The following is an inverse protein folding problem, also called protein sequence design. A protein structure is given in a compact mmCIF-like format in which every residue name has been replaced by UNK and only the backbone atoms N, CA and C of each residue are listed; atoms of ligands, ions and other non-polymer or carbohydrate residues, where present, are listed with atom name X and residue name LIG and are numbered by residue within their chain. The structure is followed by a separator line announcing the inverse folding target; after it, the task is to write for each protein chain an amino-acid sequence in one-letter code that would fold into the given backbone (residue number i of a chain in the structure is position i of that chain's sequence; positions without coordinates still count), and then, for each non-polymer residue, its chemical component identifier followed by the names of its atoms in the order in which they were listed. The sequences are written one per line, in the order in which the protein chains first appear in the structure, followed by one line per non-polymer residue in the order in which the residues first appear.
data_IF_015673477001
#
_entry.id   IF_015673477001
#
_cell.length_a   1.000
_cell.length_b   1.000
_cell.length_c   1.000
_cell.angle_alpha   90.00
_cell.angle_beta   90.00
_cell.angle_gamma   90.00
#
_symmetry.space_group_name_H-M   'P 1'
#
loop_
_entity.id
_entity.type
_entity.pdbx_description
1 polymer ?
#
# COMPACT_ATOMS: atom_id res chain seq x y z
N UNK A 1 -54.42 6.68 48.97
CA UNK A 1 -53.37 7.58 48.25
C UNK A 1 -53.96 7.03 46.69
N UNK A 2 -53.90 8.39 45.94
CA UNK A 2 -54.08 8.10 44.63
C UNK A 2 -53.31 7.39 43.47
N UNK A 3 -53.54 6.32 42.83
CA UNK A 3 -52.92 5.73 41.89
C UNK A 3 -51.97 6.78 41.25
N UNK A 4 -50.66 6.51 40.80
CA UNK A 4 -49.87 7.40 39.81
C UNK A 4 -49.89 6.50 38.66
N UNK A 5 -50.58 7.48 38.17
CA UNK A 5 -50.89 6.86 36.40
C UNK A 5 -49.52 6.93 35.33
N UNK A 6 -49.83 6.34 34.45
CA UNK A 6 -48.27 5.65 33.38
C UNK A 6 -47.96 6.93 32.82
N UNK A 7 -47.09 7.13 32.57
CA UNK A 7 -46.28 8.16 31.42
C UNK A 7 -47.16 8.25 30.05
N UNK A 8 -47.62 9.50 29.72
CA UNK A 8 -47.74 9.04 28.04
C UNK A 8 -47.04 9.29 26.74
N UNK A 9 -46.60 8.24 26.61
CA UNK A 9 -45.38 7.78 25.60
C UNK A 9 -45.79 7.70 24.52
N UNK A 10 -45.13 8.19 23.37
CA UNK A 10 -44.33 8.12 22.24
C UNK A 10 -45.10 6.32 21.70
N UNK A 11 -45.28 5.88 20.24
CA UNK A 11 -45.50 4.41 19.96
C UNK A 11 -44.01 3.78 19.88
N UNK A 12 -42.71 5.19 19.84
CA UNK A 12 -41.04 4.39 19.43
C UNK A 12 -40.44 4.62 21.20
N UNK A 13 -41.21 5.65 22.10
CA UNK A 13 -40.72 5.33 23.18
C UNK A 13 -40.80 4.29 24.04
N UNK A 14 -42.52 3.83 24.02
CA UNK A 14 -42.64 2.83 24.50
C UNK A 14 -42.11 1.13 24.08
N UNK A 15 -41.89 1.31 22.59
CA UNK A 15 -41.13 0.17 22.12
C UNK A 15 -39.78 0.05 22.91
N UNK A 16 -38.73 1.10 23.01
CA UNK A 16 -37.83 1.14 24.11
C UNK A 16 -37.83 0.79 25.24
N UNK A 17 -38.87 1.23 25.86
CA UNK A 17 -38.96 0.92 27.26
C UNK A 17 -40.31 -0.39 27.16
N UNK A 18 -39.78 -1.72 27.02
CA UNK A 18 -40.56 -3.00 27.04
C UNK A 18 -41.98 -2.92 27.95
N UNK A 19 -41.44 -2.41 29.63
CA UNK A 19 -42.82 -2.71 30.14
C UNK A 19 -42.65 -1.98 31.07
N UNK A 20 -42.57 -0.41 30.94
CA UNK A 20 -43.12 0.77 32.10
C UNK A 20 -43.87 0.29 32.78
N UNK A 21 -44.35 -0.75 33.93
CA UNK A 21 -45.36 -1.06 34.37
C UNK A 21 -45.61 0.12 35.37
N UNK A 22 -47.24 0.25 36.37
CA UNK A 22 -47.41 1.21 37.35
C UNK A 22 -46.37 0.92 38.53
N UNK A 23 -45.92 1.83 39.38
CA UNK A 23 -45.44 1.59 40.74
C UNK A 23 -46.11 0.72 41.72
N UNK A 24 -45.46 0.10 42.69
CA UNK A 24 -45.83 -0.55 43.76
C UNK A 24 -46.84 0.43 44.48
N UNK A 25 -47.91 0.02 45.11
CA UNK A 25 -48.53 0.79 46.54
C UNK A 25 -48.27 0.23 47.82
N UNK A 26 -47.69 0.40 48.23
CA UNK A 26 -46.53 2.16 48.31
C UNK A 26 -45.11 1.67 47.44
N UNK A 27 -44.80 2.97 46.97
CA UNK A 27 -44.07 3.01 45.74
C UNK A 27 -42.41 2.43 46.18
N UNK A 28 -42.07 1.65 46.22
CA UNK A 28 -40.49 1.33 46.07
C UNK A 28 -38.93 1.88 45.57
N UNK A 29 -38.24 2.00 46.23
CA UNK A 29 -36.82 2.41 45.71
C UNK A 29 -36.81 1.56 44.35
N UNK A 30 -37.20 0.48 44.01
CA UNK A 30 -36.72 -0.86 42.99
C UNK A 30 -37.92 0.71 41.67
N UNK A 31 -38.97 0.57 41.97
CA UNK A 31 -40.13 1.93 41.36
C UNK A 31 -39.40 3.04 40.66
N UNK A 32 -38.47 3.54 41.72
CA UNK A 32 -37.72 4.90 41.55
C UNK A 32 -36.52 4.70 40.36
N UNK A 33 -35.89 3.64 40.49
CA UNK A 33 -34.47 3.21 39.95
C UNK A 33 -35.19 2.61 38.51
N UNK A 34 -36.36 2.11 38.34
CA UNK A 34 -37.01 1.65 37.00
C UNK A 34 -37.44 3.05 36.43
N UNK A 35 -37.85 3.69 36.96
CA UNK A 35 -38.22 5.04 36.29
C UNK A 35 -36.97 5.57 35.84
N UNK A 36 -36.36 6.16 36.54
CA UNK A 36 -34.79 6.64 36.42
C UNK A 36 -33.97 5.87 34.55
N UNK A 37 -33.96 4.86 35.07
CA UNK A 37 -33.41 3.36 33.60
C UNK A 37 -34.00 3.66 32.87
N UNK A 38 -35.54 3.72 32.56
CA UNK A 38 -36.46 4.72 31.91
C UNK A 38 -36.01 5.76 31.15
N UNK A 39 -35.65 6.77 31.96
CA UNK A 39 -35.49 8.13 31.08
C UNK A 39 -33.78 7.86 30.55
N UNK A 40 -32.89 7.28 31.28
CA UNK A 40 -31.97 7.34 30.61
C UNK A 40 -31.94 6.92 29.67
N UNK A 41 -32.48 5.67 29.07
CA UNK A 41 -32.84 4.63 28.16
C UNK A 41 -33.11 5.72 26.49
N UNK A 42 -34.19 6.64 27.35
CA UNK A 42 -35.02 7.58 26.28
C UNK A 42 -34.15 8.77 25.69
N UNK A 43 -33.52 9.18 26.67
CA UNK A 43 -32.36 10.07 26.45
C UNK A 43 -31.03 9.53 25.76
N UNK A 44 -30.47 8.50 25.66
CA UNK A 44 -29.79 7.62 25.42
C UNK A 44 -29.42 7.47 24.15
N UNK A 45 -31.19 6.95 23.62
CA UNK A 45 -31.55 6.98 22.29
C UNK A 45 -31.70 8.32 21.61
N UNK A 46 -32.43 9.16 22.16
CA UNK A 46 -32.31 10.46 21.32
C UNK A 46 -30.81 10.77 21.04
N UNK A 47 -30.02 10.77 21.53
CA UNK A 47 -28.68 10.79 21.05
C UNK A 47 -28.05 10.44 20.06
N UNK A 48 -28.78 9.09 19.80
CA UNK A 48 -28.21 8.22 18.98
C UNK A 48 -28.99 8.62 17.67
N UNK A 49 -30.53 9.11 17.85
CA UNK A 49 -31.63 9.28 16.52
C UNK A 49 -32.53 9.96 16.93
N UNK A 50 -32.15 11.23 16.85
CA UNK A 50 -32.60 12.82 17.28
C UNK A 50 -34.60 12.70 16.83
N UNK A 51 -34.73 12.13 15.15
CA UNK A 51 -35.97 12.33 14.65
C UNK A 51 -36.99 11.25 15.31
N UNK A 52 -36.74 10.84 16.15
CA UNK A 52 -37.60 9.57 16.66
C UNK A 52 -38.29 9.76 18.08
N UNK A 53 -37.69 10.32 18.87
CA UNK A 53 -38.70 10.93 20.04
C UNK A 53 -38.76 11.77 20.09
N UNK A 54 -40.17 13.07 20.45
CA UNK A 54 -40.47 13.90 20.94
C UNK A 54 -40.14 14.00 22.17
N UNK A 55 -39.74 15.41 22.64
CA UNK A 55 -39.91 16.08 23.84
C UNK A 55 -40.58 15.89 25.19
N UNK A 56 -41.69 16.01 24.51
CA UNK A 56 -42.85 15.37 25.41
C UNK A 56 -42.75 14.19 26.05
N UNK A 57 -42.15 13.47 25.40
CA UNK A 57 -41.61 11.79 26.27
C UNK A 57 -40.76 12.16 27.15
N UNK A 58 -40.25 12.99 27.52
CA UNK A 58 -38.84 13.10 27.90
C UNK A 58 -39.34 14.09 29.21
N UNK A 59 -40.15 14.89 28.71
CA UNK A 59 -41.16 15.71 30.01
C UNK A 59 -42.15 14.69 30.86
N UNK A 60 -42.62 13.73 30.15
CA UNK A 60 -43.80 13.39 30.61
C UNK A 60 -43.40 12.13 31.51
N UNK A 61 -41.58 11.64 31.10
CA UNK A 61 -40.59 10.64 31.88
C UNK A 61 -40.23 11.20 33.33
N UNK A 62 -40.04 12.75 33.34
CA UNK A 62 -39.17 13.11 34.25
C UNK A 62 -40.70 13.36 35.23
N UNK A 63 -41.55 14.11 34.75
CA UNK A 63 -42.68 14.59 35.67
C UNK A 63 -43.36 12.65 36.08
N UNK A 64 -43.34 11.74 35.83
CA UNK A 64 -43.56 10.73 36.42
C UNK A 64 -43.13 10.20 37.44
N UNK A 65 -40.99 10.30 37.15
CA UNK A 65 -40.41 9.96 38.20
C UNK A 65 -40.73 10.78 39.06
N UNK A 66 -40.86 11.92 38.85
CA UNK A 66 -41.12 13.08 40.37
C UNK A 66 -41.60 12.44 40.89
N UNK A 67 -43.18 12.18 40.15
CA UNK A 67 -44.45 11.79 41.38
C UNK A 67 -44.33 10.57 42.19
N UNK A 68 -42.93 9.28 41.86
CA UNK A 68 -42.98 8.46 42.26
C UNK A 68 -41.92 8.78 43.51
N UNK A 69 -41.14 9.38 43.18
CA UNK A 69 -40.13 10.26 44.26
C UNK A 69 -40.99 10.74 45.43
N UNK A 70 -42.26 11.40 45.02
CA UNK A 70 -42.69 12.68 46.02
C UNK A 70 -43.79 11.03 46.82
N UNK A 71 -44.22 10.04 46.42
CA UNK A 71 -44.63 9.44 47.14
C UNK A 71 -43.99 8.32 47.93
N UNK A 72 -43.01 8.26 47.32
CA UNK A 72 -41.94 7.38 48.06
C UNK A 72 -41.65 7.97 49.73
N UNK A 73 -41.10 9.47 49.38
CA UNK A 73 -40.52 10.50 49.97
C UNK A 73 -41.60 10.60 51.41
N UNK A 74 -43.14 9.92 51.37
CA UNK A 74 -43.99 10.04 52.01
C UNK A 74 -44.12 9.01 53.49
N UNK A 75 -43.19 7.53 52.56
CA UNK A 75 -43.65 6.68 53.31
C UNK A 75 -42.51 6.30 54.62
N UNK A 76 -41.14 5.90 54.69
CA UNK A 76 -40.59 6.08 56.24
C UNK A 76 -40.98 6.56 57.35
N UNK A 77 -40.93 8.39 57.15
CA UNK A 77 -42.15 9.46 57.89
C UNK A 77 -42.98 8.92 58.44
N UNK A 78 -44.11 8.83 57.57
CA UNK A 78 -45.39 8.83 57.71
C UNK A 78 -45.82 7.60 58.28
N UNK A 79 -45.43 6.47 58.34
CA UNK A 79 -45.26 5.39 59.14
C UNK A 79 -44.53 5.27 60.12
N UNK A 80 -43.35 5.57 60.76
CA UNK A 80 -42.65 5.87 61.63
C UNK A 80 -43.79 7.11 62.52
N UNK A 81 -44.75 8.46 62.19
CA UNK A 81 -45.25 9.16 62.60
C UNK A 81 -46.74 8.18 63.02
N UNK A 82 -46.92 7.34 62.64
CA UNK A 82 -48.23 6.31 62.75
C UNK A 82 -47.93 5.21 63.48
N UNK A 83 -46.94 4.87 64.08
CA UNK A 83 -46.35 3.61 64.41
C UNK A 83 -46.09 4.32 66.42
N UNK A 84 -45.54 5.69 66.06
CA UNK A 84 -45.55 6.24 67.47
C UNK A 84 -46.30 7.15 68.10
N UNK A 85 -47.79 6.95 67.83
CA UNK A 85 -48.63 7.39 68.20
C UNK A 85 -49.85 6.72 69.06
N UNK A 86 -49.68 5.85 70.11
CA UNK A 86 -50.80 5.32 70.98
C UNK A 86 -50.36 6.47 72.14
N UNK A 87 -52.03 6.35 72.62
CA UNK A 87 -52.32 7.49 73.36
C UNK A 87 -51.64 7.45 74.73
N UNK A 88 -50.23 7.87 75.22
CA UNK A 88 -50.01 8.83 76.68
C UNK A 88 -49.45 9.89 76.54
N UNK A 89 -50.07 11.04 76.85
CA UNK A 89 -48.77 12.55 76.47
C UNK A 89 -47.82 12.87 77.86
N UNK A 90 -46.71 12.17 78.08
CA UNK A 90 -45.52 12.93 78.93
C UNK A 90 -44.64 13.43 78.43
N UNK A 91 -43.77 14.59 79.56
CA UNK A 91 -43.19 15.23 79.07
C UNK A 91 -41.82 15.26 78.20
N UNK A 92 -41.69 13.50 78.07
CA UNK A 92 -40.22 13.43 77.43
C UNK A 92 -40.28 13.22 75.79
N UNK A 93 -41.86 13.87 75.40
CA UNK A 93 -41.75 13.40 73.73
C UNK A 93 -40.91 14.03 72.71
N UNK A 94 -40.77 15.27 72.85
CA UNK A 94 -39.58 15.73 71.90
C UNK A 94 -38.45 15.13 72.18
N UNK A 95 -37.77 14.66 72.95
CA UNK A 95 -36.39 13.56 73.25
C UNK A 95 -36.44 12.56 72.56
N UNK A 96 -37.26 12.13 72.91
CA UNK A 96 -37.92 10.38 72.28
C UNK A 96 -38.52 10.56 70.82
N UNK A 97 -38.97 11.56 69.89
CA UNK A 97 -39.61 11.56 68.86
C UNK A 97 -38.01 11.95 67.64
N UNK A 98 -37.11 13.30 68.13
CA UNK A 98 -35.82 13.16 68.06
C UNK A 98 -34.69 12.26 67.70
N UNK A 99 -34.95 11.58 68.99
CA UNK A 99 -34.17 9.56 68.74
C UNK A 99 -34.86 9.14 67.83
N UNK A 100 -36.51 9.08 67.70
CA UNK A 100 -36.36 8.15 66.68
C UNK A 100 -36.03 8.77 64.75
N UNK A 101 -36.19 10.16 64.93
CA UNK A 101 -35.45 10.26 63.81
C UNK A 101 -34.04 10.41 63.40
N UNK A 102 -33.70 10.68 63.98
CA UNK A 102 -31.82 10.43 64.62
C UNK A 102 -31.50 9.01 63.87
N UNK A 103 -32.42 7.90 64.58
CA UNK A 103 -32.29 6.67 64.19
C UNK A 103 -32.60 6.45 63.07
N UNK A 104 -33.92 6.82 62.22
CA UNK A 104 -33.90 6.68 61.15
C UNK A 104 -33.18 7.33 59.95
N UNK A 105 -32.65 8.34 60.31
CA UNK A 105 -31.91 9.34 59.16
C UNK A 105 -30.39 8.55 59.44
N UNK A 106 -30.14 7.96 60.02
CA UNK A 106 -28.16 7.45 60.79
C UNK A 106 -27.92 6.51 59.27
N UNK A 107 -29.01 5.54 58.87
CA UNK A 107 -28.79 4.57 57.62
C UNK A 107 -28.87 5.37 56.48
N UNK A 108 -29.83 6.48 56.13
CA UNK A 108 -29.98 7.30 54.83
C UNK A 108 -28.37 7.67 54.81
N UNK A 109 -27.83 8.35 56.27
CA UNK A 109 -26.34 9.08 56.10
C UNK A 109 -25.53 8.25 55.69
N UNK A 110 -25.37 6.91 56.56
CA UNK A 110 -24.38 5.80 56.18
C UNK A 110 -24.51 5.41 54.65
N UNK A 111 -25.40 5.52 54.04
CA UNK A 111 -25.90 5.27 52.50
C UNK A 111 -24.86 6.39 51.40
N UNK A 112 -25.49 7.74 52.19
CA UNK A 112 -24.98 9.03 51.12
C UNK A 112 -23.56 8.88 51.19
N UNK A 113 -22.51 8.59 52.39
CA UNK A 113 -21.28 8.45 52.42
C UNK A 113 -20.82 7.40 51.80
N UNK A 114 -21.21 6.03 51.87
CA UNK A 114 -21.00 5.22 51.04
C UNK A 114 -21.02 5.68 49.46
N UNK A 115 -21.88 5.92 48.98
CA UNK A 115 -22.20 6.72 47.69
C UNK A 115 -21.13 8.28 47.11
N UNK A 116 -20.94 8.68 47.86
CA UNK A 116 -19.51 9.51 47.80
C UNK A 116 -18.40 9.18 47.74
N UNK A 117 -18.18 7.90 48.67
CA UNK A 117 -16.93 6.95 48.58
C UNK A 117 -16.92 5.99 47.33
N UNK A 118 -18.21 5.90 46.77
CA UNK A 118 -18.07 5.13 45.59
C UNK A 118 -18.51 5.81 44.28
N UNK A 119 -18.58 7.00 44.65
CA UNK A 119 -18.08 8.51 43.02
C UNK A 119 -16.58 8.70 43.08
N UNK A 120 -16.06 9.07 44.64
CA UNK A 120 -14.94 9.41 44.33
C UNK A 120 -13.56 7.96 43.59
N UNK A 121 -14.33 7.41 43.83
CA UNK A 121 -13.84 5.99 43.41
C UNK A 121 -13.98 5.90 41.67
N UNK A 122 -14.90 6.17 41.23
CA UNK A 122 -15.17 6.10 39.45
C UNK A 122 -14.76 7.50 39.11
N UNK A 123 -14.61 8.40 39.77
CA UNK A 123 -13.54 9.91 39.27
C UNK A 123 -12.48 9.60 39.28
N UNK A 124 -11.85 8.72 40.39
CA UNK A 124 -10.21 8.39 40.20
C UNK A 124 -10.26 7.36 38.63
N UNK A 125 -11.02 6.23 38.55
CA UNK A 125 -10.77 5.71 37.27
C UNK A 125 -10.72 6.31 36.59
N UNK A 126 -11.64 7.20 36.30
CA UNK A 126 -12.47 8.01 34.81
C UNK A 126 -10.64 8.70 34.87
N UNK A 127 -10.71 9.57 35.69
CA UNK A 127 -9.01 10.30 35.13
C UNK A 127 -7.68 9.50 35.08
N UNK A 128 -7.89 7.89 35.55
CA UNK A 128 -7.55 7.16 34.75
C UNK A 128 -7.23 6.52 33.58
N UNK A 129 -8.22 6.64 33.24
CA UNK A 129 -8.76 6.38 31.63
C UNK A 129 -8.35 7.46 30.90
N UNK A 130 -9.00 8.43 31.06
CA UNK A 130 -8.49 10.01 30.35
C UNK A 130 -7.12 10.12 30.10
N UNK A 131 -5.81 9.41 30.64
CA UNK A 131 -4.67 9.63 30.55
C UNK A 131 -3.95 8.32 30.36
N UNK A 132 -5.01 7.26 30.16
CA UNK A 132 -4.41 6.25 29.36
C UNK A 132 -4.64 6.77 27.70
N UNK A 133 -5.61 7.28 27.42
CA UNK A 133 -6.52 7.79 26.46
C UNK A 133 -5.54 9.16 25.78
N UNK A 134 -5.28 9.62 26.47
CA UNK A 134 -4.22 10.56 25.65
C UNK A 134 -2.53 9.53 25.61
N UNK A 135 -2.29 8.83 26.40
CA UNK A 135 -0.87 8.06 25.85
C UNK A 135 -1.16 7.51 24.87
N UNK A 136 -2.30 6.78 24.67
CA UNK A 136 -2.76 5.93 23.60
C UNK A 136 -2.56 6.99 22.26
N UNK A 137 -3.46 8.14 22.36
CA UNK A 137 -3.55 9.07 20.98
C UNK A 137 -2.17 9.73 20.88
N UNK A 138 -1.00 9.68 21.39
CA UNK A 138 0.05 9.80 21.70
C UNK A 138 1.06 9.22 20.99
N UNK A 139 1.13 7.73 21.05
CA UNK A 139 1.69 6.45 20.50
C UNK A 139 0.79 6.63 18.99
N UNK A 140 -0.54 6.79 19.13
CA UNK A 140 -0.93 7.04 17.67
C UNK A 140 -0.57 8.02 16.51
N UNK A 141 -0.57 9.19 16.65
CA UNK A 141 0.34 10.18 16.33
C UNK A 141 1.44 10.02 15.84
N UNK A 142 2.95 9.29 17.03
CA UNK A 142 3.74 8.79 16.83
C UNK A 142 3.77 7.89 15.41
N UNK A 143 3.35 6.80 15.27
CA UNK A 143 2.90 5.57 14.62
C UNK A 143 2.78 6.09 13.13
N UNK A 144 1.74 7.19 12.82
CA UNK A 144 1.17 8.22 11.69
C UNK A 144 2.56 8.93 11.40
N UNK A 145 3.25 9.72 12.30
CA UNK A 145 4.04 10.18 11.65
C UNK A 145 5.52 9.34 10.91
N UNK A 146 5.92 8.28 11.79
CA UNK A 146 6.93 7.09 11.50
C UNK A 146 6.07 6.34 9.94
N UNK A 147 4.87 6.39 9.35
CA UNK A 147 4.36 5.92 8.55
C UNK A 147 4.49 6.89 7.50
N UNK A 148 4.03 8.04 7.72
CA UNK A 148 4.53 8.86 6.37
C UNK A 148 5.94 9.23 6.20
N UNK A 149 7.30 8.83 6.93
CA UNK A 149 8.10 8.92 6.92
C UNK A 149 8.44 7.76 6.08
N UNK A 150 7.95 6.49 5.98
CA UNK A 150 7.97 5.20 5.56
C UNK A 150 7.74 5.41 3.80
N UNK A 151 6.58 5.82 4.05
CA UNK A 151 5.82 6.38 2.30
C UNK A 151 6.67 7.18 2.04
N UNK A 152 7.62 8.21 2.12
CA UNK A 152 8.16 9.24 1.12
C UNK A 152 9.45 8.60 1.26
N UNK A 153 10.21 7.25 1.83
CA UNK A 153 11.52 6.64 1.50
C UNK A 153 10.95 5.90 0.72
N UNK A 154 9.77 4.91 0.40
CA UNK A 154 9.46 3.91 -0.51
C UNK A 154 9.52 4.86 -1.89
N UNK A 155 9.01 5.95 -1.37
CA UNK A 155 8.54 6.79 -2.96
C UNK A 155 9.71 7.37 -3.86
N UNK A 156 11.15 7.48 -2.79
CA UNK A 156 12.63 8.04 -3.40
C UNK A 156 13.15 6.57 -3.78
N UNK A 157 12.93 5.85 -2.89
CA UNK A 157 13.15 4.05 -3.61
C UNK A 157 12.49 4.09 -4.92
N UNK A 158 11.51 3.82 -5.32
CA UNK A 158 10.95 3.75 -6.36
C UNK A 158 10.99 4.62 -7.73
N UNK A 159 11.30 5.94 -7.45
CA UNK A 159 12.37 6.81 -8.30
C UNK A 159 13.44 6.47 -8.68
N UNK A 160 14.50 5.52 -8.11
CA UNK A 160 15.81 5.72 -7.63
C UNK A 160 15.87 4.03 -8.98
N UNK A 161 14.66 3.08 -8.59
CA UNK A 161 15.11 1.85 -9.36
C UNK A 161 14.30 2.55 -10.30
N UNK A 162 13.39 3.54 -11.37
CA UNK A 162 13.15 3.92 -12.64
C UNK A 162 14.82 4.80 -12.99
N UNK A 163 14.94 4.86 -12.56
CA UNK A 163 16.03 5.64 -12.91
C UNK A 163 17.19 4.52 -13.08
N UNK A 164 17.38 3.19 -12.50
CA UNK A 164 18.38 2.29 -12.98
C UNK A 164 17.74 1.91 -13.96
N UNK A 165 16.71 1.23 -13.87
CA UNK A 165 16.11 0.85 -15.37
C UNK A 165 16.30 1.59 -16.81
N UNK A 166 15.91 2.60 -16.25
CA UNK A 166 16.48 3.56 -17.59
C UNK A 166 17.58 3.43 -18.25
N UNK A 167 18.70 3.59 -17.01
CA UNK A 167 20.29 2.88 -17.45
C UNK A 167 20.29 1.51 -17.86
N UNK A 168 19.93 1.02 -17.76
CA UNK A 168 19.93 -0.83 -17.90
C UNK A 168 19.88 -0.14 -19.44
N UNK A 169 18.50 0.26 -19.64
CA UNK A 169 17.99 0.33 -20.87
C UNK A 169 18.64 0.65 -22.17
N UNK A 170 19.27 1.35 -21.87
CA UNK A 170 19.84 2.59 -22.57
C UNK A 170 21.32 1.78 -22.58
N UNK A 171 21.93 0.72 -21.76
CA UNK A 171 23.44 0.20 -21.66
C UNK A 171 23.21 -0.85 -22.74
N UNK A 172 21.65 -1.66 -22.79
CA UNK A 172 21.73 -2.39 -23.16
C UNK A 172 21.25 -2.12 -24.67
N UNK A 173 21.07 -1.28 -25.41
CA UNK A 173 21.03 -0.46 -26.58
C UNK A 173 22.25 0.00 -27.26
N UNK A 174 23.47 0.41 -26.07
CA UNK A 174 24.97 0.38 -26.47
C UNK A 174 25.59 -0.60 -27.01
N UNK A 175 25.08 -2.01 -26.08
CA UNK A 175 25.96 -3.32 -26.44
C UNK A 175 25.21 -3.77 -27.68
N UNK A 176 24.19 -3.68 -27.99
CA UNK A 176 23.24 -4.17 -29.29
C UNK A 176 24.08 -3.36 -30.95
N UNK A 177 24.46 -2.25 -30.34
CA UNK A 177 25.02 -1.13 -31.35
C UNK A 177 26.26 -1.59 -31.43
N UNK A 178 27.22 -2.02 -30.18
CA UNK A 178 28.42 -2.72 -30.51
C UNK A 178 28.64 -3.94 -30.98
N UNK A 179 28.09 -4.78 -30.59
CA UNK A 179 27.56 -6.04 -31.40
C UNK A 179 26.99 -5.77 -32.99
N UNK A 180 26.27 -4.86 -33.13
CA UNK A 180 26.63 -4.99 -34.74
C UNK A 180 27.22 -4.38 -35.72
N UNK A 181 28.08 -3.41 -34.87
CA UNK A 181 29.77 -2.73 -35.34
C UNK A 181 30.74 -3.91 -35.53
N UNK A 182 30.68 -4.98 -34.26
CA UNK A 182 31.59 -5.86 -34.59
C UNK A 182 31.46 -6.81 -36.03
N UNK A 183 30.28 -7.34 -35.67
CA UNK A 183 30.04 -8.33 -37.17
C UNK A 183 29.91 -7.39 -38.12
N UNK A 184 29.64 -5.83 -38.39
CA UNK A 184 29.82 -5.76 -39.78
C UNK A 184 31.90 -5.23 -39.76
N UNK A 185 32.55 -5.37 -38.67
CA UNK A 185 34.09 -5.39 -38.66
C UNK A 185 34.49 -6.96 -39.11
N UNK A 186 33.74 -8.01 -38.37
CA UNK A 186 34.08 -9.26 -38.95
C UNK A 186 34.26 -9.43 -40.27
N UNK A 187 33.09 -9.17 -41.48
CA UNK A 187 32.34 -9.57 -42.68
C UNK A 187 32.78 -8.28 -43.68
N UNK A 188 34.14 -7.24 -42.93
CA UNK A 188 34.86 -6.51 -43.67
C UNK A 188 36.61 -7.12 -43.72
N UNK A 189 36.67 -7.96 -42.81
CA UNK A 189 37.91 -8.95 -42.85
C UNK A 189 37.38 -9.97 -43.28
N UNK A 190 36.73 -10.72 -43.22
CA UNK A 190 36.57 -11.97 -44.41
C UNK A 190 36.83 -11.35 -45.74
N UNK A 191 36.37 -10.10 -46.50
CA UNK A 191 35.99 -9.68 -46.97
C UNK A 191 37.64 -9.46 -47.78
N UNK A 192 38.79 -9.45 -46.76
CA UNK A 192 39.70 -8.76 -46.99
C UNK A 192 40.35 -10.25 -47.24
N UNK A 193 40.59 -10.48 -46.43
CA UNK A 193 40.95 -12.53 -46.59
C UNK A 193 40.70 -13.13 -47.67
N UNK A 194 39.25 -12.96 -48.40
CA UNK A 194 39.03 -13.05 -49.38
C UNK A 194 40.34 -12.86 -50.67
N UNK A 195 39.62 -11.12 -50.98
CA UNK A 195 41.17 -10.29 -51.54
C UNK A 195 42.22 -10.74 -51.75
N UNK A 196 42.82 -11.12 -50.61
CA UNK A 196 44.41 -11.19 -50.22
C UNK A 196 44.22 -12.82 -51.23
N UNK A 197 43.64 -14.14 -50.57
CA UNK A 197 43.87 -15.30 -51.16
C UNK A 197 43.79 -15.29 -52.81
N UNK A 198 42.90 -14.41 -53.00
CA UNK A 198 42.77 -13.86 -54.71
C UNK A 198 43.85 -13.15 -55.24
N UNK A 199 44.98 -12.42 -54.69
CA UNK A 199 45.82 -11.59 -55.09
C UNK A 199 47.03 -12.84 -54.71
N UNK A 200 46.86 -13.85 -54.42
CA UNK A 200 48.08 -14.95 -53.92
C UNK A 200 48.18 -15.65 -54.87
N UNK A 201 47.19 -16.02 -55.22
CA UNK A 201 46.61 -16.87 -56.63
C UNK A 201 46.83 -16.35 -57.84
N UNK A 202 47.02 -15.04 -57.93
CA UNK A 202 47.16 -14.20 -59.19
C UNK A 202 48.79 -14.29 -59.32
N UNK A 203 48.78 -13.79 -58.10
CA UNK A 203 50.67 -13.58 -58.12
C UNK A 203 51.04 -15.27 -58.37
N UNK A 204 50.98 -15.72 -57.55
CA UNK A 204 51.54 -17.37 -58.33
C UNK A 204 51.35 -17.61 -59.94
N UNK A 205 50.21 -17.22 -60.61
CA UNK A 205 49.88 -17.70 -61.51
C UNK A 205 51.44 -16.83 -62.08
N UNK A 206 51.55 -15.46 -62.22
CA UNK A 206 52.39 -14.59 -63.10
C UNK A 206 53.33 -15.06 -62.37
N UNK A 207 53.90 -15.56 -60.79
CA UNK A 207 55.04 -16.28 -61.20
C UNK A 207 55.51 -17.66 -61.70
N UNK A 208 54.25 -18.10 -61.90
CA UNK A 208 54.72 -19.24 -62.93
C UNK A 208 54.96 -18.93 -64.89
N UNK A 209 54.38 -18.08 -64.64
CA UNK A 209 54.23 -17.51 -66.23
C UNK A 209 56.04 -16.76 -66.73
N UNK A 210 56.71 -16.28 -65.28
CA UNK A 210 57.81 -15.33 -65.58
C UNK A 210 58.62 -16.80 -65.30
N UNK A 211 58.42 -17.66 -65.29
CA UNK A 211 59.46 -19.07 -65.29
C UNK A 211 60.43 -19.05 -66.32
N UNK A 212 61.62 -18.51 -66.20
CA UNK A 212 62.57 -18.36 -67.37
C UNK A 212 62.96 -19.69 -67.84
N UNK A 213 62.89 -20.90 -67.20
CA UNK A 213 63.12 -22.01 -68.40
C UNK A 213 61.94 -22.46 -69.13
N UNK A 214 60.98 -21.59 -69.15
CA UNK A 214 60.00 -22.04 -70.47
C UNK A 214 60.18 -20.80 -71.50
N UNK A 215 60.91 -19.37 -71.22
CA UNK A 215 61.13 -18.68 -72.25
C UNK A 215 62.47 -19.22 -73.04
N UNK A 216 63.57 -19.85 -72.27
CA UNK A 216 64.82 -20.30 -72.64
C UNK A 216 64.74 -21.98 -73.44
N UNK A 217 63.53 -22.10 -73.00
CA UNK A 217 63.35 -23.38 -74.00
C UNK A 217 62.79 -23.28 -75.11
N UNK A 218 61.54 -22.14 -75.09
CA UNK A 218 61.05 -21.44 -76.53
C UNK A 218 62.48 -20.71 -77.21
N UNK A 219 62.79 -20.16 -76.40
CA UNK A 219 64.05 -19.46 -77.25
C UNK A 219 65.16 -20.57 -77.93
N UNK A 220 65.96 -21.22 -77.30
CA UNK A 220 66.26 -22.90 -77.62
C UNK A 220 65.44 -23.52 -78.86
N UNK A 221 64.48 -23.86 -78.49
CA UNK A 221 63.16 -24.10 -80.21
C UNK A 221 63.68 -23.11 -81.66
N UNK A 222 63.32 -21.90 -81.18
CA UNK A 222 63.65 -21.49 -82.29
C UNK A 222 64.88 -21.03 -83.29
N UNK A 223 66.13 -21.08 -81.64
CA UNK A 223 67.36 -20.73 -82.39
C UNK A 223 68.00 -21.99 -83.00
N UNK A 224 67.10 -23.03 -82.38
CA UNK A 224 67.68 -24.41 -82.70
C UNK A 224 67.04 -24.58 -84.74
N UNK A 225 65.53 -24.10 -84.96
CA UNK A 225 64.95 -24.05 -85.96
C UNK A 225 65.38 -22.94 -87.04
N UNK A 226 66.00 -21.72 -86.56
CA UNK A 226 66.66 -21.18 -87.23
C UNK A 226 67.99 -21.58 -87.90
N UNK A 227 68.56 -22.11 -87.28
CA UNK A 227 70.07 -23.00 -87.89
C UNK A 227 69.35 -24.02 -88.54
N UNK A 228 68.23 -25.12 -88.40
CA UNK A 228 68.03 -25.70 -89.39
C UNK A 228 67.63 -25.33 -90.56
N UNK A 229 66.60 -24.28 -90.58
CA UNK A 229 66.39 -23.32 -91.82
C UNK A 229 67.24 -22.82 -92.82
N UNK A 230 68.80 -22.14 -92.12
CA UNK A 230 69.62 -21.79 -92.82
C UNK A 230 70.40 -22.63 -93.59
N UNK A 231 70.74 -23.14 -92.58
CA UNK A 231 71.57 -25.31 -92.97
C UNK A 231 70.36 -25.66 -94.27
N UNK A 232 69.34 -25.88 -94.20
CA UNK A 232 68.50 -26.35 -95.51
C UNK A 232 68.21 -25.25 -96.49
N UNK A 233 68.37 -23.87 -96.17
CA UNK A 233 68.56 -22.60 -97.61
C UNK A 233 69.75 -22.42 -98.31
N UNK A 234 70.81 -22.83 -97.81
CA UNK A 234 72.17 -22.66 -97.70
C UNK A 234 72.59 -23.45 -98.86
N UNK A 235 72.32 -24.89 -99.60
CA UNK A 235 72.45 -25.38 -100.00
C UNK A 235 71.43 -24.62 -101.46
N UNK A 236 70.38 -24.56 -101.26
CA UNK A 236 69.19 -23.53 -102.72
C UNK A 236 70.27 -22.57 -102.62
N UNK A 237 70.89 -21.43 -101.68
CA UNK A 237 71.55 -20.32 -102.65
C UNK A 237 72.71 -20.97 -103.39
N UNK A 238 73.25 -21.58 -102.78
CA UNK A 238 74.39 -22.21 -103.65
C UNK A 238 74.21 -23.18 -104.59
N UNK A 239 73.06 -24.05 -105.06
CA UNK A 239 72.86 -24.32 -106.28
C UNK A 239 72.85 -23.48 -107.28
N UNK A 240 71.55 -22.33 -106.84
CA UNK A 240 70.94 -20.87 -107.66
C UNK A 240 71.76 -20.09 -108.01
N UNK A 241 72.83 -20.41 -106.82
CA UNK A 241 74.29 -19.07 -107.66
C UNK A 241 75.31 -19.90 -108.68
N UNK A 242 75.16 -21.22 -108.37
CA UNK A 242 75.65 -22.08 -109.75
C UNK A 242 75.07 -22.05 -110.90
N UNK A 243 74.12 -21.68 -111.20
CA UNK A 243 73.23 -21.53 -112.04
C UNK A 243 72.85 -20.21 -112.72
N UNK A 244 73.62 -19.57 -112.36
CA UNK A 244 73.68 -17.95 -112.83
C UNK A 244 74.52 -17.61 -113.55
N UNK A 245 74.28 -17.46 -114.89
CA UNK A 245 75.21 -17.64 -116.05
C UNK A 245 75.54 -15.82 -116.05
N UNK A 246 76.91 -16.15 -116.91
CA UNK A 246 78.01 -14.90 -116.86
C UNK A 246 76.91 -13.73 -117.80
N UNK A 247 76.15 -12.90 -117.62
CA UNK A 247 76.16 -11.81 -118.62
C UNK A 247 77.77 -11.79 -119.37
N UNK A 248 77.59 -11.66 -120.55
CA UNK A 248 78.02 -10.63 -121.81
C UNK A 248 79.30 -11.56 -122.57
N UNK A 249 79.14 -11.72 -124.11
CA UNK A 249 78.59 -11.53 -125.88
C UNK A 249 80.89 -11.94 -126.17
N UNK A 250 80.72 -12.70 -126.58
CA UNK A 250 81.25 -12.46 -127.74
C UNK A 250 80.80 -13.09 -128.93
N UNK A 251 81.21 -12.14 -130.33
CA UNK A 251 80.80 -12.44 -131.59
C UNK A 251 82.54 -13.15 -132.23
N UNK A 252 82.27 -13.36 -133.16
CA UNK A 252 83.52 -13.99 -133.59
C UNK A 252 84.23 -15.40 -133.37
#
# INVERSE_FOLDING_TARGET
MAAIPSPALSPHSRKILYDLHPPSNPPTIADVAKASLALHKVMNSQFHNPRNIPDDDITNLVTYKASIVAAFSGGPLQQALQVALPAALPAALPAALVAAIAAALAPTNDRLQAMEGQLGAIQGQLGAVEVRLGAVEGRLGAVEEQLGAVEERLGAVEERLGAVEERLGAVEGRLGAVEGRLGAAEGRLEAVEERLGGLQTALGKHDSSMQIPSMQTNLMRRLKLCRLTMEMTLPCHHTLFQLSPPYVKLGI
#
